data_IF_405557581351
#
_entry.id   IF_405557581351
#
_cell.length_a   1.000
_cell.length_b   1.000
_cell.length_c   1.000
_cell.angle_alpha   90.00
_cell.angle_beta   90.00
_cell.angle_gamma   90.00
#
_symmetry.space_group_name_H-M   'P 1'
#
loop_
_entity.id
_entity.type
_entity.pdbx_description
1 polymer ?
#
# COMPACT_ATOMS: atom_id res chain seq x y z
N UNK A 1 -9.34 -12.26 -5.38
CA UNK A 1 -8.71 -11.60 -6.03
C UNK A 1 -9.00 -10.92 -7.60
N UNK A 2 -9.50 -12.10 -8.41
CA UNK A 2 -10.47 -11.65 -9.46
C UNK A 2 -10.83 -10.86 -9.49
N UNK A 3 -12.09 -10.46 -8.66
CA UNK A 3 -12.91 -8.89 -8.41
C UNK A 3 -12.08 -7.75 -8.62
N UNK A 4 -10.97 -7.39 -7.57
CA UNK A 4 -10.36 -6.56 -7.62
C UNK A 4 -9.10 -6.37 -8.84
N UNK A 5 -8.63 -7.41 -9.27
CA UNK A 5 -8.56 -7.45 -10.69
C UNK A 5 -9.28 -7.03 -11.77
N UNK A 6 -10.51 -7.18 -11.92
CA UNK A 6 -11.31 -6.32 -12.75
C UNK A 6 -11.87 -5.41 -12.32
N UNK A 7 -11.46 -4.89 -11.99
CA UNK A 7 -12.13 -2.98 -10.88
C UNK A 7 -10.17 -2.41 -11.77
N UNK A 8 -9.27 -3.25 -11.28
CA UNK A 8 -8.05 -2.32 -12.16
C UNK A 8 -8.51 -2.85 -13.78
N UNK A 9 -8.56 -3.79 -14.00
CA UNK A 9 -8.80 -3.67 -15.57
C UNK A 9 -9.58 -2.62 -16.33
N UNK A 10 -10.83 -2.22 -15.42
CA UNK A 10 -11.86 -1.42 -15.79
C UNK A 10 -11.03 0.14 -16.03
N UNK A 11 -9.83 0.86 -14.79
CA UNK A 11 -9.50 1.62 -14.98
C UNK A 11 -7.96 1.45 -16.43
N UNK A 12 -7.42 0.52 -16.79
CA UNK A 12 -6.80 0.22 -17.85
C UNK A 12 -7.53 0.55 -19.24
N UNK A 13 -9.06 0.07 -19.29
CA UNK A 13 -9.71 -0.39 -20.29
C UNK A 13 -9.85 1.42 -19.99
N UNK A 14 -10.48 2.29 -19.58
CA UNK A 14 -11.52 3.22 -19.78
C UNK A 14 -9.42 4.31 -20.05
N UNK A 15 -8.84 4.14 -19.76
CA UNK A 15 -7.46 4.93 -20.04
C UNK A 15 -6.97 4.36 -21.72
N UNK A 16 -6.96 3.35 -21.96
CA UNK A 16 -6.69 2.83 -23.25
C UNK A 16 -8.27 3.47 -24.30
N UNK A 17 -9.48 3.72 -24.03
CA UNK A 17 -9.97 4.13 -24.57
C UNK A 17 -10.12 5.89 -24.94
N UNK A 18 -9.41 6.23 -24.10
CA UNK A 18 -9.52 7.89 -24.03
C UNK A 18 -8.63 8.34 -25.47
N UNK A 19 -8.92 9.55 -25.98
CA UNK A 19 -8.69 9.81 -26.43
C UNK A 19 -7.16 11.14 -26.01
N UNK A 20 -7.03 11.22 -25.17
CA UNK A 20 -6.72 12.26 -24.15
C UNK A 20 -4.84 11.10 -23.70
N UNK A 21 -5.64 10.29 -22.67
CA UNK A 21 -4.57 9.68 -21.96
C UNK A 21 -4.54 7.99 -22.40
N UNK A 22 -4.63 7.60 -23.55
CA UNK A 22 -4.24 6.07 -23.74
C UNK A 22 -3.07 6.07 -24.48
N UNK A 23 -2.00 6.97 -24.10
CA UNK A 23 -0.52 6.57 -23.98
C UNK A 23 0.13 6.95 -22.41
N UNK A 24 -0.72 7.65 -21.58
CA UNK A 24 -0.95 8.12 -20.08
C UNK A 24 -0.18 6.74 -19.16
N UNK A 25 1.19 7.06 -18.62
CA UNK A 25 1.91 5.44 -18.10
C UNK A 25 0.71 5.57 -16.48
N UNK A 26 0.59 4.64 -15.91
CA UNK A 26 -0.45 4.30 -15.02
C UNK A 26 1.12 3.63 -14.10
N UNK A 27 1.16 4.07 -12.79
CA UNK A 27 1.95 3.57 -11.77
C UNK A 27 1.25 3.89 -10.70
N UNK A 28 1.35 2.24 -9.81
CA UNK A 28 0.10 2.03 -8.98
C UNK A 28 1.86 1.34 -7.91
N UNK A 29 1.41 1.66 -6.66
CA UNK A 29 2.10 1.36 -5.21
C UNK A 29 1.57 0.21 -4.87
N UNK A 30 2.02 -0.62 -4.08
CA UNK A 30 1.66 -1.57 -3.53
C UNK A 30 1.25 -1.32 -1.86
N UNK A 31 0.52 -1.76 -0.93
CA UNK A 31 0.89 -1.67 0.38
C UNK A 31 2.34 -1.81 1.01
N UNK A 32 2.87 -1.64 2.20
CA UNK A 32 3.77 -1.85 3.13
C UNK A 32 3.43 -3.10 3.94
N UNK A 33 4.19 -3.58 4.78
CA UNK A 33 3.79 -4.90 5.27
C UNK A 33 3.17 -3.66 7.17
N UNK A 34 2.14 -3.69 7.63
CA UNK A 34 1.12 -3.34 8.69
C UNK A 34 1.87 -4.32 9.96
N UNK A 35 1.67 -3.91 11.26
CA UNK A 35 1.25 -4.65 12.42
C UNK A 35 -0.16 -4.08 12.38
N UNK A 36 -0.94 -5.00 12.81
CA UNK A 36 -2.21 -5.10 13.21
C UNK A 36 -2.07 -4.37 14.96
N UNK A 37 -1.91 -3.25 14.90
CA UNK A 37 -2.32 -2.60 16.53
C UNK A 37 -3.29 -2.24 16.62
N UNK A 38 -3.46 -2.35 18.13
CA UNK A 38 -4.67 -1.75 19.06
C UNK A 38 -4.67 -0.21 18.78
N UNK A 39 -4.53 0.30 18.24
CA UNK A 39 -4.13 1.61 18.01
C UNK A 39 -5.12 2.64 16.80
N UNK A 40 -6.21 2.79 17.11
CA UNK A 40 -7.13 3.93 16.30
C UNK A 40 -6.64 4.51 15.30
N UNK A 41 -7.21 4.94 14.18
CA UNK A 41 -7.11 5.66 13.28
C UNK A 41 -7.33 7.15 14.01
N UNK A 42 -5.93 8.33 13.60
CA UNK A 42 -6.34 9.68 13.98
C UNK A 42 -6.24 10.61 12.72
N UNK A 43 -6.84 11.79 12.92
CA UNK A 43 -6.17 12.74 12.02
C UNK A 43 -6.18 13.96 13.02
N UNK A 44 -4.93 14.67 13.20
CA UNK A 44 -4.26 16.05 13.79
C UNK A 44 -4.69 15.13 15.40
N UNK A 45 -4.52 14.22 15.38
CA UNK A 45 -4.49 13.72 17.09
C UNK A 45 -6.16 13.29 17.22
N UNK A 46 -7.42 13.48 16.75
CA UNK A 46 -8.36 13.06 16.79
C UNK A 46 -8.84 11.83 16.12
N UNK A 47 -9.25 10.80 17.38
CA UNK A 47 -9.74 9.27 16.72
C UNK A 47 -10.95 9.54 15.52
N UNK A 48 -10.96 8.62 14.44
CA UNK A 48 -11.39 8.54 13.59
C UNK A 48 -12.77 7.36 13.26
N UNK A 49 -12.22 6.36 14.36
CA UNK A 49 -12.88 5.22 15.07
C UNK A 49 -12.43 4.77 16.54
N UNK A 50 -13.46 4.44 17.28
CA UNK A 50 -13.39 4.04 18.81
C UNK A 50 -12.40 2.98 19.00
N UNK A 51 -12.13 2.49 17.89
CA UNK A 51 -10.85 0.83 17.58
C UNK A 51 -10.44 1.05 16.43
N UNK A 52 -9.43 0.02 16.85
CA UNK A 52 -8.51 -0.39 15.52
C UNK A 52 -9.59 -0.80 14.49
N UNK A 53 -9.15 -0.97 12.71
CA UNK A 53 -9.75 -1.53 12.14
C UNK A 53 -8.93 -2.85 11.85
N UNK A 54 -8.12 -3.12 12.04
CA UNK A 54 -7.25 -4.51 11.41
C UNK A 54 -7.43 -5.35 12.74
N UNK A 55 -6.97 -5.30 13.67
CA UNK A 55 -6.71 -5.69 15.09
C UNK A 55 -7.93 -6.06 15.75
N UNK A 56 -8.72 -4.90 15.41
CA UNK A 56 -10.57 -5.51 16.01
C UNK A 56 -10.67 -6.71 15.05
N UNK A 57 -10.44 -7.17 13.69
CA UNK A 57 -11.08 -7.92 13.25
C UNK A 57 -10.44 -9.07 13.79
N UNK A 58 -9.47 -9.23 13.74
CA UNK A 58 -8.69 -10.64 14.54
C UNK A 58 -9.14 -10.71 15.69
N UNK A 59 -9.31 -10.25 16.80
CA UNK A 59 -9.77 -10.23 18.20
C UNK A 59 -11.11 -11.22 17.99
N UNK A 60 -12.03 -10.37 16.96
CA UNK A 60 -13.90 -10.65 16.66
C UNK A 60 -13.51 -12.71 16.01
N UNK A 61 -12.47 -12.68 15.61
CA UNK A 61 -12.14 -14.15 15.13
C UNK A 61 -11.67 -15.06 16.11
N UNK A 62 -10.96 -14.08 17.40
CA UNK A 62 -10.19 -15.21 18.40
C UNK A 62 -8.65 -15.56 17.70
N UNK A 63 -8.55 -14.37 17.28
CA UNK A 63 -6.95 -14.84 16.68
C UNK A 63 -6.05 -13.76 17.13
N UNK A 64 -5.58 -13.95 18.60
CA UNK A 64 -4.79 -13.00 19.57
C UNK A 64 -3.27 -13.19 19.51
N UNK A 65 -2.40 -14.03 18.84
CA UNK A 65 -1.21 -14.17 18.57
C UNK A 65 -0.77 -13.27 17.64
N UNK A 66 -0.03 -12.34 17.77
CA UNK A 66 0.36 -11.06 16.84
C UNK A 66 1.40 -11.86 15.70
N UNK A 67 1.92 -12.91 16.36
CA UNK A 67 2.97 -13.19 15.00
C UNK A 67 1.93 -13.92 14.08
N UNK A 68 0.98 -14.09 14.05
CA UNK A 68 0.14 -14.88 13.40
C UNK A 68 -0.75 -14.13 13.04
N UNK A 69 -1.29 -13.21 13.15
CA UNK A 69 -2.08 -11.72 12.96
C UNK A 69 -1.21 -11.03 11.62
N UNK A 70 0.47 -10.74 12.48
CA UNK A 70 1.45 -10.22 11.27
C UNK A 70 1.33 -11.44 10.04
N UNK A 71 1.52 -12.69 9.89
CA UNK A 71 1.44 -13.45 9.09
C UNK A 71 0.03 -13.78 7.95
N UNK A 72 -0.86 -13.72 8.41
CA UNK A 72 -2.19 -13.59 7.82
C UNK A 72 -2.13 -12.25 7.19
N UNK A 73 -1.53 -11.33 7.95
CA UNK A 73 -2.33 -9.90 6.78
C UNK A 73 -0.99 -10.09 5.45
N UNK A 74 0.04 -10.52 6.18
CA UNK A 74 1.05 -10.24 5.08
C UNK A 74 0.99 -11.41 3.99
N UNK A 75 0.28 -12.39 4.20
CA UNK A 75 0.00 -13.03 3.20
C UNK A 75 -1.08 -12.82 2.43
N UNK A 76 -2.37 -11.59 2.69
CA UNK A 76 -3.07 -10.88 1.97
C UNK A 76 -2.65 -9.40 0.97
N UNK A 77 -1.22 -8.97 1.87
CA UNK A 77 -0.46 -7.72 0.86
C UNK A 77 0.38 -8.48 -0.01
N UNK A 78 1.11 -9.59 -0.27
CA UNK A 78 1.58 -10.44 -0.77
C UNK A 78 0.83 -10.50 -1.84
N UNK A 79 -0.21 -11.42 -1.59
CA UNK A 79 -1.40 -11.93 -2.76
C UNK A 79 -1.71 -10.22 -3.43
N UNK A 80 -1.95 -9.06 -2.92
CA UNK A 80 -2.44 -8.16 -3.68
C UNK A 80 -1.68 -7.53 -4.65
N UNK A 81 -0.20 -7.90 -3.78
CA UNK A 81 1.21 -7.28 -4.66
C UNK A 81 1.47 -8.53 -5.88
N UNK A 82 1.39 -9.86 -5.87
CA UNK A 82 1.42 -10.56 -6.95
C UNK A 82 0.30 -10.86 -7.87
N UNK A 83 -0.69 -9.99 -7.68
CA UNK A 83 -2.33 -9.80 -8.15
C UNK A 83 -1.54 -8.51 -9.47
N UNK A 84 -1.26 -7.34 -8.35
CA UNK A 84 -0.55 -6.09 -9.64
C UNK A 84 0.91 -6.26 -10.55
N UNK A 85 1.31 -7.03 -9.75
CA UNK A 85 2.60 -7.47 -10.65
C UNK A 85 1.97 -8.60 -11.66
N UNK A 86 1.64 -9.22 -11.83
CA UNK A 86 1.01 -10.25 -12.99
C UNK A 86 0.41 -8.78 -14.04
N UNK A 87 -0.73 -8.24 -13.39
CA UNK A 87 -1.18 -7.25 -13.95
C UNK A 87 0.36 -6.21 -15.29
N UNK A 88 0.62 -5.91 -14.30
CA UNK A 88 2.16 -4.98 -15.21
C UNK A 88 2.62 -5.51 -16.05
N UNK A 89 2.92 -7.14 -15.63
CA UNK A 89 3.44 -7.24 -17.06
C UNK A 89 2.83 -8.26 -18.14
N UNK A 90 1.36 -8.06 -17.80
CA UNK A 90 0.09 -8.10 -18.85
C UNK A 90 -0.29 -6.80 -19.64
N UNK A 91 -0.33 -5.98 -19.08
CA UNK A 91 -0.84 -4.71 -19.65
C UNK A 91 0.30 -3.34 -19.90
N UNK A 92 0.23 -3.02 -21.11
CA UNK A 92 1.26 -2.01 -21.44
C UNK A 92 1.16 -0.75 -20.71
N UNK A 93 1.92 -0.21 -20.09
CA UNK A 93 1.99 1.07 -19.64
C UNK A 93 0.85 1.03 -17.95
N UNK A 94 1.14 -0.29 -17.75
CA UNK A 94 0.84 -0.24 -16.17
C UNK A 94 2.05 -0.38 -16.39
N UNK A 95 2.96 0.09 -14.56
CA UNK A 95 3.87 -0.04 -13.97
C UNK A 95 3.59 -0.62 -12.27
N UNK A 96 3.60 -1.35 -11.57
CA UNK A 96 3.93 -1.68 -9.98
C UNK A 96 5.77 -1.06 -9.87
N UNK A 97 5.02 -0.10 -8.84
CA UNK A 97 5.91 -0.04 -7.63
C UNK A 97 6.30 -1.05 -6.41
N UNK A 98 7.06 -1.81 -6.22
CA UNK A 98 7.20 -2.73 -5.11
C UNK A 98 7.51 -1.75 -4.01
N UNK A 99 6.82 -1.16 -3.26
CA UNK A 99 6.73 -1.18 -1.60
C UNK A 99 7.32 -1.58 -0.44
N UNK A 100 7.05 -3.02 -0.53
CA UNK A 100 6.88 -3.92 0.61
C UNK A 100 8.28 -4.16 0.74
N UNK A 101 8.38 -3.90 2.35
CA UNK A 101 9.74 -3.98 3.44
C UNK A 101 10.26 -2.25 2.74
N UNK A 102 9.76 -1.26 2.32
CA UNK A 102 10.00 -0.28 3.09
C UNK A 102 10.19 0.44 4.18
N UNK A 103 9.15 0.28 5.06
CA UNK A 103 8.56 0.74 6.24
C UNK A 103 9.09 -0.18 6.98
N UNK A 104 9.74 0.43 8.14
CA UNK A 104 10.05 -0.06 9.12
C UNK A 104 8.78 -1.19 9.86
N UNK A 105 8.38 -2.20 10.04
CA UNK A 105 7.92 -3.16 10.91
C UNK A 105 8.03 -2.47 12.41
N UNK A 106 7.04 -2.19 12.73
CA UNK A 106 6.67 -1.72 14.70
C UNK A 106 5.95 -3.16 15.35
N UNK A 107 6.27 -2.77 16.77
CA UNK A 107 5.83 -3.74 17.41
C UNK A 107 4.22 -4.11 17.47
N UNK A 108 3.63 -4.74 17.97
CA UNK A 108 2.31 -4.79 18.19
C UNK A 108 1.39 -4.00 19.27
N UNK A 109 3.08 -3.69 20.54
CA UNK A 109 2.25 -2.77 21.55
C UNK A 109 2.86 -1.38 21.00
N UNK A 110 3.80 -1.25 20.06
CA UNK A 110 4.35 0.32 20.13
C UNK A 110 3.15 0.96 19.62
N UNK A 111 2.85 2.08 20.63
CA UNK A 111 1.45 3.52 20.23
C UNK A 111 2.56 4.56 19.67
N UNK A 112 3.75 4.60 19.59
CA UNK A 112 4.47 5.61 18.88
C UNK A 112 3.48 6.36 17.35
N UNK A 113 3.58 6.98 17.13
CA UNK A 113 3.36 7.81 16.02
C UNK A 113 4.74 8.65 15.07
N UNK A 114 5.84 8.37 15.78
CA UNK A 114 7.20 8.97 15.66
C UNK A 114 7.88 8.11 14.59
N UNK A 115 7.36 6.99 14.14
CA UNK A 115 8.19 5.52 13.26
C UNK A 115 7.65 6.11 12.41
N UNK A 116 7.48 5.17 11.46
CA UNK A 116 7.46 4.97 9.61
C UNK A 116 5.18 4.72 9.89
N UNK A 117 4.83 4.41 10.94
CA UNK A 117 3.58 4.03 10.69
C UNK A 117 2.92 5.55 11.83
N UNK A 118 1.92 5.90 11.38
CA UNK A 118 1.11 6.95 11.96
C UNK A 118 -0.05 6.22 13.01
N UNK A 119 -0.55 5.11 12.34
CA UNK A 119 -1.31 4.59 12.96
C UNK A 119 -1.38 2.93 12.51
N UNK A 120 -2.43 1.91 12.56
CA UNK A 120 -2.87 0.75 12.00
C UNK A 120 -2.28 0.66 10.75
N UNK A 121 -2.01 1.02 10.05
CA UNK A 121 -2.46 1.60 8.75
C UNK A 121 -1.63 2.45 7.52
N UNK A 122 -1.95 3.85 8.14
CA UNK A 122 -1.31 4.16 7.40
C UNK A 122 0.46 5.35 7.92
N UNK A 123 0.50 5.20 7.08
CA UNK A 123 2.44 5.53 6.68
C UNK A 123 2.42 7.03 7.68
N UNK A 124 3.26 7.49 8.76
CA UNK A 124 3.53 9.02 9.14
C UNK A 124 4.03 9.74 7.83
N UNK A 125 4.17 10.88 8.31
CA UNK A 125 5.42 11.95 7.71
C UNK A 125 6.38 11.33 7.31
N UNK A 126 6.89 10.48 7.68
CA UNK A 126 8.62 10.15 7.83
C UNK A 126 8.29 8.79 7.11
N UNK A 127 7.16 7.83 7.35
CA UNK A 127 7.35 6.76 6.15
C UNK A 127 6.58 7.34 4.92
N UNK A 128 5.93 8.12 4.41
CA UNK A 128 5.46 9.04 3.17
C UNK A 128 6.84 9.29 3.04
N UNK A 129 7.46 9.58 3.18
CA UNK A 129 8.90 10.49 2.46
C UNK A 129 9.98 9.19 2.23
N UNK A 130 9.37 8.17 3.22
CA UNK A 130 10.76 7.02 2.70
C UNK A 130 9.95 6.25 1.30
N UNK A 131 8.90 6.46 1.26
CA UNK A 131 8.00 5.51 -0.17
C UNK A 131 8.33 6.26 -1.19
N UNK A 132 8.21 7.87 -0.94
CA UNK A 132 8.54 8.35 -2.35
C UNK A 132 9.59 8.56 -2.59
N UNK A 133 10.35 9.23 -1.33
CA UNK A 133 11.72 9.41 -2.00
C UNK A 133 12.23 8.24 -2.69
N UNK A 134 12.50 7.38 -1.66
CA UNK A 134 12.94 5.91 -1.63
C UNK A 134 12.47 4.51 -3.08
N UNK A 135 11.51 4.67 -3.32
CA UNK A 135 10.47 4.03 -4.47
C UNK A 135 9.94 4.54 -5.41
N UNK A 136 9.14 5.17 -5.22
CA UNK A 136 7.61 5.87 -6.39
C UNK A 136 8.99 7.13 -7.12
N UNK A 137 9.69 7.95 -6.34
CA UNK A 137 10.24 9.27 -7.08
C UNK A 137 10.86 8.68 -8.48
N UNK A 138 12.32 7.39 -7.72
CA UNK A 138 12.63 7.10 -8.67
C UNK A 138 12.20 6.04 -9.74
N UNK A 139 10.86 5.53 -9.59
CA UNK A 139 10.79 4.81 -10.93
C UNK A 139 9.64 6.06 -11.97
N UNK A 140 9.05 7.33 -11.27
CA UNK A 140 8.94 8.15 -11.97
C UNK A 140 10.12 8.90 -12.86
N UNK A 141 11.19 8.95 -12.47
CA UNK A 141 12.62 9.40 -13.12
C UNK A 141 12.67 8.39 -14.22
N UNK A 142 12.30 7.31 -14.15
CA UNK A 142 12.69 6.29 -15.09
C UNK A 142 11.87 6.34 -15.82
N UNK A 143 10.45 6.60 -15.34
CA UNK A 143 9.33 6.42 -16.91
C UNK A 143 9.36 7.61 -17.17
N UNK A 144 9.76 8.40 -16.81
CA UNK A 144 9.77 10.20 -17.48
C UNK A 144 11.46 10.81 -17.75
N UNK A 145 12.60 10.17 -18.01
CA UNK A 145 13.92 10.87 -17.85
C UNK A 145 13.54 12.16 -18.19
N UNK A 146 14.29 12.93 -17.38
CA UNK A 146 14.38 14.51 -17.80
C UNK A 146 15.07 14.43 -19.31
N UNK A 147 14.71 14.96 -20.36
CA UNK A 147 15.23 15.30 -21.38
C UNK A 147 16.16 16.41 -21.42
N UNK A 148 17.62 16.23 -20.97
CA UNK A 148 18.48 17.12 -21.11
C UNK A 148 18.57 18.10 -22.21
N UNK A 149 17.97 19.39 -22.05
CA UNK A 149 17.76 20.67 -23.14
C UNK A 149 19.22 20.77 -23.21
#
# INVERSE_FOLDING_TARGET
MDALRDLYLVYLDLRDQSQLNRRTPILVQCYDYVTPRNHPPTLLGIPLADHAWVHREFEQKGIDDPALQRALFALLLDALADMLLRLSRERRGFHLVDTRGTLEVVAVDDLSTEGDWQDEMHPSARGYRKLAGGRINPAIGELFPRVSG
#
